data_IF_108239589081
#
_entry.id   IF_108239589081
#
_cell.length_a   1.000
_cell.length_b   1.000
_cell.length_c   1.000
_cell.angle_alpha   90.00
_cell.angle_beta   90.00
_cell.angle_gamma   90.00
#
_symmetry.space_group_name_H-M   'P 1'
#
loop_
_entity.id
_entity.type
_entity.pdbx_description
1 polymer ?
#
# COMPACT_ATOMS: atom_id res chain seq x y z
N UNK A 1 19.13 -15.25 0.69
CA UNK A 1 19.97 -14.02 0.40
C UNK A 1 20.10 -14.00 -0.78
N UNK A 2 19.60 -14.21 -1.63
CA UNK A 2 19.52 -14.07 -3.34
C UNK A 2 18.55 -13.20 -3.79
N UNK A 3 17.16 -12.15 -3.08
CA UNK A 3 16.14 -12.41 -3.50
C UNK A 3 16.21 -10.47 -2.99
N UNK A 4 17.07 -9.68 -2.27
CA UNK A 4 16.70 -8.31 -2.02
C UNK A 4 17.08 -7.32 -3.55
N UNK A 5 18.05 -7.58 -4.12
CA UNK A 5 19.10 -6.46 -4.82
C UNK A 5 18.18 -7.74 -5.86
N UNK A 6 17.28 -8.44 -6.38
CA UNK A 6 16.60 -8.46 -8.01
C UNK A 6 15.43 -8.26 -8.04
N UNK A 7 14.81 -7.55 -6.10
CA UNK A 7 13.52 -6.86 -6.18
C UNK A 7 14.16 -5.75 -6.24
N UNK A 8 14.81 -4.98 -5.65
CA UNK A 8 15.19 -3.31 -6.10
C UNK A 8 15.50 -2.89 -7.24
N UNK A 9 16.11 -3.36 -8.18
CA UNK A 9 16.35 -3.26 -9.40
C UNK A 9 14.70 -3.07 -10.12
N UNK A 10 13.85 -3.57 -10.27
CA UNK A 10 12.90 -3.78 -10.66
C UNK A 10 12.14 -2.80 -10.14
N UNK A 11 11.92 -2.86 -8.79
CA UNK A 11 10.81 -1.75 -8.37
C UNK A 11 11.51 -0.63 -8.19
N UNK A 12 12.76 -0.25 -8.99
CA UNK A 12 13.46 1.47 -9.02
C UNK A 12 12.98 1.98 -10.38
N UNK A 13 13.09 0.93 -11.50
CA UNK A 13 12.36 1.22 -13.06
C UNK A 13 11.03 1.73 -12.58
N UNK A 14 9.84 1.19 -11.98
CA UNK A 14 8.56 0.76 -11.44
C UNK A 14 8.28 2.75 -10.86
N UNK A 15 9.19 2.32 -9.55
CA UNK A 15 8.25 3.50 -8.80
C UNK A 15 9.52 4.89 -7.99
N UNK A 16 10.50 4.58 -9.02
CA UNK A 16 11.46 6.07 -9.33
C UNK A 16 12.98 5.67 -7.97
N UNK A 17 13.22 6.48 -7.39
CA UNK A 17 14.86 6.29 -6.26
C UNK A 17 14.23 6.64 -4.99
N UNK A 18 14.43 4.93 -4.30
CA UNK A 18 13.94 5.01 -2.99
C UNK A 18 14.73 5.72 -2.27
N UNK A 19 13.53 5.83 -1.10
CA UNK A 19 13.66 6.08 0.57
C UNK A 19 13.52 5.05 0.86
N UNK A 20 14.04 4.44 2.25
CA UNK A 20 13.82 3.36 3.32
C UNK A 20 11.96 3.50 3.30
N UNK A 21 10.89 4.60 3.13
CA UNK A 21 9.81 4.70 3.68
C UNK A 21 9.01 4.22 2.23
N UNK A 22 9.19 4.41 0.99
CA UNK A 22 8.84 4.58 -0.49
C UNK A 22 9.08 3.00 -0.37
N UNK A 23 10.20 2.15 0.01
CA UNK A 23 10.24 0.81 -0.29
C UNK A 23 9.29 0.39 0.80
N UNK A 24 9.12 0.34 2.02
CA UNK A 24 7.76 -0.41 2.86
C UNK A 24 6.79 -0.49 2.07
N UNK A 25 6.24 1.05 1.50
CA UNK A 25 4.70 0.92 1.10
C UNK A 25 4.94 -0.27 -0.44
N UNK A 26 5.56 0.25 -1.38
CA UNK A 26 5.92 -0.69 -2.46
C UNK A 26 5.74 -2.03 -2.51
N UNK A 27 6.89 -2.33 -1.15
CA UNK A 27 7.20 -3.88 -0.90
C UNK A 27 6.07 -4.70 -0.57
N UNK A 28 5.18 -3.86 0.78
CA UNK A 28 3.71 -4.54 1.26
C UNK A 28 2.45 -4.78 0.22
N UNK A 29 2.57 -3.22 -0.53
CA UNK A 29 1.52 -3.33 -1.98
C UNK A 29 2.40 -4.39 -2.57
N UNK A 30 2.82 -4.58 -3.43
CA UNK A 30 3.82 -5.74 -4.31
C UNK A 30 3.03 -7.12 -3.61
N UNK A 31 3.51 -7.16 -2.18
CA UNK A 31 3.20 -8.77 -1.82
C UNK A 31 1.50 -8.81 -1.56
N UNK A 32 0.87 -7.81 -1.38
CA UNK A 32 -1.03 -8.00 -1.58
C UNK A 32 -1.26 -7.78 -2.80
N UNK A 33 -0.20 -7.45 -3.88
CA UNK A 33 -0.79 -7.28 -5.12
C UNK A 33 -0.42 -8.41 -6.14
N UNK A 34 -1.18 -9.09 -6.83
CA UNK A 34 -0.96 -9.98 -6.99
C UNK A 34 -1.99 -10.88 -8.32
N UNK A 35 -2.46 -12.08 -7.96
CA UNK A 35 -3.35 -12.69 -8.72
C UNK A 35 -4.43 -12.52 -7.64
N UNK A 36 -4.88 -11.81 -6.54
CA UNK A 36 -5.89 -11.51 -5.55
C UNK A 36 -5.68 -10.29 -5.94
N UNK A 37 -5.33 -9.34 -7.07
CA UNK A 37 -5.14 -7.67 -6.78
C UNK A 37 -7.09 -7.79 -6.96
N UNK A 38 -8.08 -7.66 -7.69
CA UNK A 38 -9.40 -7.24 -7.21
C UNK A 38 -9.73 -7.54 -5.56
N UNK A 39 -9.57 -8.88 -5.08
CA UNK A 39 -9.91 -9.30 -3.98
C UNK A 39 -9.21 -8.43 -2.75
N UNK A 40 -8.34 -7.75 -2.73
CA UNK A 40 -7.38 -6.58 -2.03
C UNK A 40 -7.39 -5.36 -2.49
N UNK A 41 -8.48 -4.94 -3.49
CA UNK A 41 -8.71 -3.52 -3.83
C UNK A 41 -10.08 -3.60 -3.06
N UNK A 42 -11.20 -4.95 -2.98
CA UNK A 42 -12.37 -4.81 -2.60
C UNK A 42 -11.78 -4.59 -1.14
N UNK A 43 -10.76 -5.39 -0.47
CA UNK A 43 -10.41 -5.31 1.12
C UNK A 43 -10.11 -3.64 1.64
N UNK A 44 -9.29 -3.03 0.77
CA UNK A 44 -9.17 -1.49 1.05
C UNK A 44 -10.00 -0.76 0.63
N UNK A 45 -11.17 -0.86 -0.22
CA UNK A 45 -12.50 -0.42 -0.35
C UNK A 45 -13.57 -0.92 0.69
N UNK A 46 -12.83 -1.13 1.51
CA UNK A 46 -14.01 -1.93 3.10
C UNK A 46 -13.22 -1.65 4.03
N UNK A 47 -12.19 -0.91 4.22
CA UNK A 47 -11.17 -0.31 5.20
C UNK A 47 -10.67 -2.00 5.77
N UNK A 48 -10.35 -2.75 5.27
CA UNK A 48 -10.28 -4.01 6.06
C UNK A 48 -8.73 -4.74 5.73
N UNK A 49 -7.55 -4.25 6.73
CA UNK A 49 -6.16 -4.94 6.38
C UNK A 49 -5.89 -5.92 6.18
N UNK A 50 -4.93 -6.57 5.30
CA UNK A 50 -4.28 -7.40 5.23
C UNK A 50 -2.79 -7.95 5.76
N UNK A 51 -2.32 -8.52 5.78
CA UNK A 51 -1.10 -8.59 6.60
C UNK A 51 -0.71 -9.93 7.58
N UNK A 52 0.63 -10.27 7.88
CA UNK A 52 0.76 -11.04 8.93
C UNK A 52 2.05 -10.41 9.70
N UNK A 53 2.67 -11.09 10.71
CA UNK A 53 3.58 -10.33 11.72
C UNK A 53 4.77 -9.30 10.65
N UNK A 54 5.12 -9.40 9.85
CA UNK A 54 6.38 -8.82 9.08
C UNK A 54 5.29 -8.04 7.77
N UNK A 55 4.26 -8.01 7.54
CA UNK A 55 4.04 -7.81 5.93
C UNK A 55 2.64 -7.31 6.09
N UNK A 56 2.50 -6.09 5.28
CA UNK A 56 0.82 -5.89 4.82
C UNK A 56 0.32 -4.41 5.09
N UNK A 57 -0.61 -4.20 5.31
CA UNK A 57 -1.72 -2.63 5.02
C UNK A 57 -2.34 -3.07 6.03
N UNK A 58 -2.79 -1.87 7.11
CA UNK A 58 -3.72 -1.69 7.91
C UNK A 58 -4.48 -0.71 7.91
N UNK A 59 -5.92 -0.18 8.28
CA UNK A 59 -6.80 0.56 8.50
C UNK A 59 -6.66 0.89 9.80
N UNK A 60 -7.11 2.08 10.25
CA UNK A 60 -7.51 2.58 11.83
C UNK A 60 -7.99 1.69 12.82
N UNK A 61 -9.39 1.02 11.68
CA UNK A 61 -10.42 0.20 12.22
C UNK A 61 -9.84 -1.13 12.46
N UNK A 62 -8.77 -1.53 11.96
CA UNK A 62 -8.07 -2.48 12.27
C UNK A 62 -7.38 -2.77 13.68
N UNK A 63 -7.08 -1.80 14.37
CA UNK A 63 -6.77 -1.48 15.74
C UNK A 63 -8.08 -1.34 16.84
N UNK A 64 -8.15 -2.13 17.92
CA UNK A 64 -8.56 -1.16 19.07
C UNK A 64 -7.69 -0.11 19.63
N UNK A 65 -8.84 0.74 20.27
CA UNK A 65 -8.07 2.11 20.55
C UNK A 65 -6.70 2.32 21.94
N UNK A 66 -6.41 0.88 22.33
CA UNK A 66 -5.65 0.25 23.25
C UNK A 66 -4.46 -0.25 22.77
N UNK A 67 -4.47 -0.83 21.25
CA UNK A 67 -3.13 -1.15 20.88
C UNK A 67 -2.15 -0.11 20.63
N UNK A 68 -0.89 -0.30 20.77
CA UNK A 68 0.16 0.13 21.02
C UNK A 68 -0.04 0.61 19.31
N UNK A 69 -0.22 0.28 18.57
CA UNK A 69 -0.35 0.80 16.96
C UNK A 69 -1.16 1.52 16.67
N UNK A 70 -2.46 1.40 17.39
CA UNK A 70 -3.45 2.61 17.15
C UNK A 70 -2.96 3.67 15.92
N UNK A 71 -3.69 3.90 14.99
CA UNK A 71 -3.68 5.88 14.73
C UNK A 71 -5.04 6.32 14.41
N UNK A 72 -5.00 7.26 13.90
CA UNK A 72 -6.59 8.04 13.89
C UNK A 72 -6.65 7.95 12.86
N UNK A 73 -5.88 8.55 11.65
CA UNK A 73 -5.92 8.73 10.22
C UNK A 73 -4.97 7.77 9.38
N UNK A 74 -5.43 7.64 7.84
CA UNK A 74 -4.23 7.23 7.28
C UNK A 74 -4.25 5.88 6.65
N UNK A 75 -3.04 5.16 6.34
CA UNK A 75 -3.43 3.87 6.07
C UNK A 75 -1.81 3.31 6.67
N UNK A 76 -2.01 2.35 7.55
CA UNK A 76 -0.43 2.21 7.68
C UNK A 76 0.49 0.61 6.84
N UNK A 77 1.32 1.08 6.51
CA UNK A 77 1.85 -0.26 5.75
C UNK A 77 3.00 -0.80 6.18
N UNK A 78 3.35 -1.90 6.54
CA UNK A 78 4.56 -2.60 7.41
C UNK A 78 5.30 -3.55 6.31
N UNK A 79 6.79 -3.59 6.99
CA UNK A 79 7.71 -4.62 6.06
C UNK A 79 8.74 -5.03 7.27
N UNK A 80 8.98 -6.39 7.70
CA UNK A 80 9.54 -6.41 8.68
C UNK A 80 9.38 -5.96 10.02
N UNK A 81 10.36 -5.48 10.69
CA UNK A 81 9.79 -4.38 11.96
C UNK A 81 9.82 -2.89 11.18
N UNK A 82 9.82 -2.64 10.57
CA UNK A 82 9.47 -1.05 9.97
C UNK A 82 7.76 -1.05 9.67
N UNK A 83 7.14 -0.47 10.11
CA UNK A 83 5.59 0.29 9.70
C UNK A 83 5.95 2.04 9.28
N UNK A 84 5.35 2.40 8.86
CA UNK A 84 4.82 3.37 8.15
C UNK A 84 3.41 3.84 7.72
N UNK A 85 2.93 5.08 8.16
CA UNK A 85 1.41 5.42 8.24
C UNK A 85 1.54 6.71 7.30
N UNK A 86 0.49 6.74 6.27
CA UNK A 86 0.62 7.76 5.22
C UNK A 86 -1.05 8.34 5.00
N UNK A 87 -0.91 9.11 4.58
CA UNK A 87 -1.95 10.14 4.35
C UNK A 87 -2.93 9.38 2.91
N UNK A 88 -4.31 9.25 2.92
CA UNK A 88 -4.87 9.04 1.41
C UNK A 88 -4.43 9.12 0.54
N UNK A 89 -3.98 10.31 0.04
CA UNK A 89 -3.32 11.16 -1.24
C UNK A 89 -2.13 9.74 -1.39
N UNK A 90 -1.26 9.82 -0.72
CA UNK A 90 0.17 9.10 -1.00
C UNK A 90 -0.32 7.55 -1.05
N UNK A 91 -1.31 6.94 -0.15
CA UNK A 91 -2.20 5.53 -0.01
C UNK A 91 -2.17 5.70 -1.30
N UNK A 92 -3.24 6.00 -2.18
CA UNK A 92 -3.83 6.27 -3.21
C UNK A 92 -3.06 6.21 -4.27
N UNK A 93 -2.06 6.98 -4.37
CA UNK A 93 -1.10 7.41 -5.32
C UNK A 93 -0.52 6.31 -5.48
N UNK A 94 0.77 5.56 -4.66
CA UNK A 94 1.33 4.31 -4.53
C UNK A 94 0.12 3.09 -5.13
N UNK A 95 -1.23 2.97 -4.52
CA UNK A 95 -1.90 2.27 -5.02
C UNK A 95 -2.11 2.10 -6.62
N UNK A 96 -2.32 3.55 -6.91
CA UNK A 96 -3.18 3.12 -8.36
C UNK A 96 -1.60 3.08 -9.30
N UNK A 97 -0.44 2.94 -8.41
CA UNK A 97 0.66 2.86 -9.45
C UNK A 97 1.07 0.90 -9.41
N UNK A 98 0.48 0.49 -8.51
CA UNK A 98 0.82 -0.45 -8.33
C UNK A 98 -0.56 -1.40 -9.46
N UNK A 99 -1.59 -0.74 -9.43
CA UNK A 99 -2.33 -1.39 -10.22
C UNK A 99 -2.19 -0.87 -11.79
N UNK A 100 -1.92 -0.27 -11.74
CA UNK A 100 -1.38 -0.16 -13.73
C UNK A 100 -0.25 -0.93 -14.08
N UNK A 101 0.76 -1.68 -12.99
CA UNK A 101 1.52 -2.64 -13.07
C UNK A 101 0.57 -3.93 -13.25
N UNK A 102 0.03 -4.10 -12.51
CA UNK A 102 -0.91 -5.17 -12.75
C UNK A 102 -1.85 -5.35 -13.90
N UNK A 103 -2.08 -4.27 -13.99
CA UNK A 103 -3.09 -4.18 -15.86
C UNK A 103 -2.01 -4.60 -16.92
N UNK A 104 -0.93 -4.66 -16.57
CA UNK A 104 -0.11 -4.53 -18.40
C UNK A 104 -0.27 -6.10 -18.32
N UNK A 105 -0.09 -6.80 -17.14
CA UNK A 105 -0.08 -8.28 -16.42
C UNK A 105 -1.25 -8.69 -17.37
N UNK A 106 -2.33 -8.37 -16.49
CA UNK A 106 -3.82 -9.05 -16.55
C UNK A 106 -4.58 -7.68 -16.81
N UNK A 107 -4.58 -7.86 -18.49
CA UNK A 107 -5.39 -6.68 -19.41
C UNK A 107 -6.83 -6.82 -19.09
N UNK A 108 -7.18 -7.93 -18.61
CA UNK A 108 -8.80 -8.46 -19.00
C UNK A 108 -9.77 -8.03 -17.53
N UNK A 109 -8.68 -7.73 -16.30
CA UNK A 109 -9.17 -7.30 -15.08
C UNK A 109 -9.33 -5.95 -15.14
N UNK A 110 -8.83 -5.14 -16.40
CA UNK A 110 -8.57 -3.56 -16.54
C UNK A 110 -9.86 -2.72 -16.14
N UNK A 111 -11.27 -3.25 -16.42
CA UNK A 111 -12.42 -2.64 -16.09
C UNK A 111 -12.53 -2.86 -14.59
N UNK A 112 -12.43 -3.91 -13.69
CA UNK A 112 -12.58 -4.04 -12.70
C UNK A 112 -11.76 -3.60 -11.73
N UNK A 113 -10.64 -3.52 -12.17
CA UNK A 113 -9.36 -2.85 -11.31
C UNK A 113 -9.62 -1.47 -11.46
N UNK A 114 -10.01 -0.46 -12.41
CA UNK A 114 -10.58 0.60 -12.95
C UNK A 114 -11.68 1.18 -12.02
N UNK A 115 -12.40 0.29 -11.43
CA UNK A 115 -13.79 0.35 -11.06
C UNK A 115 -13.43 0.59 -9.97
N UNK A 116 -12.89 -0.03 -9.71
CA UNK A 116 -12.62 -0.26 -7.72
C UNK A 116 -11.68 0.49 -7.28
N UNK A 117 -10.54 1.11 -8.04
CA UNK A 117 -9.74 2.05 -7.80
C UNK A 117 -10.48 3.51 -7.73
N UNK A 118 -11.53 3.68 -8.47
CA UNK A 118 -12.27 5.05 -8.80
C UNK A 118 -13.35 5.05 -7.39
N UNK A 119 -13.78 3.89 -6.69
CA UNK A 119 -14.85 3.84 -5.41
C UNK A 119 -13.76 3.99 -4.45
N UNK A 120 -12.82 3.72 -4.42
CA UNK A 120 -11.40 3.92 -3.37
C UNK A 120 -11.43 5.03 -3.05
N UNK A 121 -10.96 6.01 -4.56
CA UNK A 121 -10.81 7.06 -4.98
C UNK A 121 -11.66 7.95 -4.17
N UNK A 122 -12.74 7.93 -4.36
CA UNK A 122 -14.07 8.54 -3.60
C UNK A 122 -13.97 8.31 -2.41
N UNK A 123 -13.98 7.25 -1.94
CA UNK A 123 -14.20 6.58 -0.61
C UNK A 123 -13.11 7.37 0.33
N UNK A 124 -12.35 8.03 0.04
CA UNK A 124 -11.28 8.19 1.37
C UNK A 124 -10.28 9.96 0.23
N UNK A 125 -11.77 10.35 -0.23
CA UNK A 125 -11.57 12.12 -0.77
C UNK A 125 -9.90 12.09 -1.01
N UNK A 126 -9.45 11.54 -2.14
CA UNK A 126 -8.04 11.55 -2.53
C UNK A 126 -8.24 11.97 -4.06
N UNK A 127 -7.32 13.30 -4.55
CA UNK A 127 -7.26 13.64 -5.19
C UNK A 127 -6.33 13.03 -6.41
N UNK A 128 -6.13 13.20 -7.74
CA UNK A 128 -4.98 12.95 -8.59
C UNK A 128 -3.92 14.24 -8.43
N UNK A 129 -3.49 14.46 -7.57
CA UNK A 129 -2.52 15.19 -7.19
C UNK A 129 -1.39 14.20 -6.72
N UNK A 130 -0.29 14.77 -7.76
CA UNK A 130 1.37 13.97 -7.21
C UNK A 130 1.87 14.81 -6.47
N UNK A 131 1.48 15.76 -5.91
CA UNK A 131 2.65 16.49 -5.24
C UNK A 131 3.34 16.64 -4.05
N UNK A 132 3.52 15.05 -3.51
CA UNK A 132 4.27 15.07 -2.27
C UNK A 132 3.58 14.00 -1.68
N UNK A 133 4.05 12.82 -1.35
CA UNK A 133 4.09 11.91 -0.80
C UNK A 133 4.39 12.10 1.12
N UNK A 134 3.40 12.24 1.93
CA UNK A 134 3.30 12.72 3.18
C UNK A 134 3.13 11.71 4.09
N UNK A 135 4.11 11.91 4.81
CA UNK A 135 4.19 10.33 5.74
C UNK A 135 3.79 11.08 7.12
N UNK A 136 3.04 10.73 7.83
CA UNK A 136 2.07 11.07 9.15
C UNK A 136 3.06 10.10 10.32
N UNK A 137 3.34 9.58 10.31
CA UNK A 137 3.87 8.27 11.38
C UNK A 137 4.85 7.48 11.17
N UNK A 138 5.94 7.10 11.23
CA UNK A 138 7.07 5.89 11.26
C UNK A 138 7.09 5.32 12.44
N UNK A 139 7.20 4.11 12.20
CA UNK A 139 7.21 2.91 13.23
C UNK A 139 8.53 2.25 13.50
N UNK A 140 8.97 1.24 14.26
CA UNK A 140 9.60 0.49 14.51
C UNK A 140 9.16 -0.19 15.69
N UNK A 141 9.02 -1.72 15.04
CA UNK A 141 8.92 -2.87 15.80
C UNK A 141 9.65 -3.23 16.63
N UNK A 142 9.63 -3.60 17.93
CA UNK A 142 10.78 -4.47 18.71
C UNK A 142 10.26 -6.11 18.47
N UNK A 143 11.62 -6.76 18.29
CA UNK A 143 11.04 -8.35 18.49
C UNK A 143 10.98 -9.11 18.97
#
# INVERSE_FOLDING_TARGET
>A
MLTENLEKENLEKIFGVYNDNIDVMILSLNYCLGDSTLKTLNNMLNGQGVGGNSIGYFFPQNFDLWDEDYFEKGVMFQWGIRGIIVDNQTFYKYLKRGVSEFIKLYPKEQTDAFKLLQEIKVKYNCLDDDNKNVILKELVFND
#
